data_IF_168689473077
#
_entry.id   IF_168689473077
#
_cell.length_a   1.000
_cell.length_b   1.000
_cell.length_c   1.000
_cell.angle_alpha   90.00
_cell.angle_beta   90.00
_cell.angle_gamma   90.00
#
_symmetry.space_group_name_H-M   'P 1'
#
loop_
_entity.id
_entity.type
_entity.pdbx_description
1 polymer ?
#
# COMPACT_ATOMS: atom_id res chain seq x y z
N UNK A 1 23.62 6.34 -9.64
CA UNK A 1 23.45 5.66 -8.28
C UNK A 1 22.13 4.48 -8.66
N UNK A 2 22.51 3.67 -8.14
CA UNK A 2 21.02 2.32 -8.80
C UNK A 2 20.08 2.49 -7.46
N UNK A 3 19.01 3.18 -8.06
CA UNK A 3 17.89 3.21 -6.34
C UNK A 3 17.34 2.15 -6.34
N UNK A 4 17.12 0.68 -6.89
CA UNK A 4 16.69 -0.30 -6.91
C UNK A 4 17.09 -1.41 -7.69
N UNK A 5 16.75 -2.64 -6.42
CA UNK A 5 16.95 -3.84 -6.82
C UNK A 5 16.23 -4.97 -6.81
N UNK A 6 16.14 -6.03 -7.53
CA UNK A 6 15.35 -7.18 -7.34
C UNK A 6 16.10 -8.45 -7.03
N UNK A 7 15.21 -9.30 -5.73
CA UNK A 7 15.90 -10.14 -5.29
C UNK A 7 15.65 -11.54 -6.03
N UNK A 8 15.67 -13.07 -5.63
CA UNK A 8 15.66 -13.80 -6.09
C UNK A 8 14.36 -14.34 -5.87
N UNK A 9 13.42 -13.77 -5.81
CA UNK A 9 11.63 -13.99 -5.22
C UNK A 9 11.29 -13.03 -6.50
N UNK A 10 12.05 -11.93 -6.83
CA UNK A 10 11.21 -11.01 -8.29
C UNK A 10 10.95 -9.89 -7.26
N UNK A 11 11.36 -9.60 -6.21
CA UNK A 11 10.73 -8.63 -4.96
C UNK A 11 11.46 -7.88 -5.65
N UNK A 12 11.19 -6.38 -5.17
CA UNK A 12 11.83 -4.57 -5.47
C UNK A 12 12.10 -4.43 -4.03
N UNK A 13 13.33 -4.08 -4.18
CA UNK A 13 14.39 -4.02 -2.71
C UNK A 13 14.63 -2.10 -3.08
N UNK A 14 14.05 -0.96 -2.69
CA UNK A 14 14.42 0.32 -3.15
C UNK A 14 14.89 0.83 -1.90
N UNK A 15 15.79 1.93 -1.78
CA UNK A 15 16.63 3.20 -1.43
C UNK A 15 15.47 3.97 -0.94
N UNK A 16 15.21 4.65 0.02
CA UNK A 16 14.75 5.91 0.56
C UNK A 16 15.51 6.86 -0.04
N UNK A 17 15.08 7.61 -0.57
CA UNK A 17 15.41 9.06 -1.22
C UNK A 17 16.02 10.02 0.10
N UNK A 18 16.85 9.69 0.56
CA UNK A 18 17.37 10.62 1.77
C UNK A 18 18.10 11.91 1.28
N UNK A 19 17.55 12.71 1.48
CA UNK A 19 18.91 14.35 1.64
C UNK A 19 19.74 14.35 2.07
N UNK A 20 21.22 14.80 1.93
CA UNK A 20 22.66 14.64 2.43
C UNK A 20 22.00 15.63 4.09
N UNK A 21 23.48 15.29 4.54
CA UNK A 21 23.50 15.60 5.90
C UNK A 21 22.69 15.29 6.89
N UNK A 22 22.00 14.42 6.86
CA UNK A 22 20.53 14.16 7.97
C UNK A 22 21.33 13.86 9.26
N UNK A 23 20.70 15.08 9.98
CA UNK A 23 21.06 14.62 11.62
C UNK A 23 20.01 14.35 12.37
N UNK A 24 19.57 13.17 12.33
CA UNK A 24 18.00 12.83 12.96
C UNK A 24 18.34 12.51 14.65
N UNK A 25 17.95 13.33 15.51
CA UNK A 25 18.16 12.87 17.17
C UNK A 25 17.52 11.65 17.09
N UNK A 26 17.67 10.99 18.30
CA UNK A 26 17.11 9.26 18.72
C UNK A 26 15.65 10.04 19.51
N UNK A 27 14.60 9.78 18.74
CA UNK A 27 13.36 9.94 19.26
C UNK A 27 12.80 8.60 20.51
N UNK A 28 13.58 8.06 20.93
CA UNK A 28 12.78 7.08 21.51
C UNK A 28 12.10 7.59 22.48
N UNK A 29 12.19 8.23 23.61
CA UNK A 29 11.18 8.67 24.56
C UNK A 29 10.00 9.54 23.89
N UNK A 30 10.16 9.88 22.96
CA UNK A 30 8.65 10.90 21.98
C UNK A 30 7.97 9.33 21.69
N UNK A 31 8.34 8.31 21.29
CA UNK A 31 8.21 7.24 20.52
C UNK A 31 6.94 6.48 22.04
N UNK A 32 7.86 6.10 23.16
CA UNK A 32 7.76 5.49 24.60
C UNK A 32 6.47 6.18 24.83
N UNK A 33 6.37 7.40 25.04
CA UNK A 33 5.51 8.27 25.73
C UNK A 33 4.05 8.42 24.61
N UNK A 34 4.37 8.64 23.14
CA UNK A 34 3.28 7.69 22.32
C UNK A 34 2.77 6.54 22.69
N UNK A 35 3.45 5.53 22.62
CA UNK A 35 3.22 4.31 22.34
C UNK A 35 2.09 4.65 24.04
N UNK A 36 2.83 4.39 25.64
CA UNK A 36 1.81 4.63 26.83
C UNK A 36 0.79 5.36 26.54
N UNK A 37 0.99 6.33 25.68
CA UNK A 37 -0.71 7.08 25.55
C UNK A 37 -1.60 6.24 24.63
N UNK A 38 -1.01 5.70 23.77
CA UNK A 38 -2.02 4.47 23.08
C UNK A 38 -2.41 3.46 23.23
N UNK A 39 -1.50 2.68 24.51
CA UNK A 39 -2.23 1.65 25.28
C UNK A 39 -3.75 2.32 26.15
N UNK A 40 -3.28 3.50 26.92
CA UNK A 40 -4.14 3.91 27.36
C UNK A 40 -5.77 4.05 27.09
N UNK A 41 -5.66 4.40 25.97
CA UNK A 41 -6.80 4.68 24.80
C UNK A 41 -7.44 3.27 23.98
N UNK A 42 -6.46 1.99 23.87
CA UNK A 42 -6.86 1.22 23.50
C UNK A 42 -7.31 0.03 24.42
N UNK A 43 -6.61 0.43 25.98
CA UNK A 43 -7.51 -0.89 26.84
C UNK A 43 -8.79 -0.50 27.63
N UNK A 44 -8.97 0.85 26.79
CA UNK A 44 -10.73 1.35 26.90
C UNK A 44 -11.21 0.31 26.61
N UNK A 45 -11.04 -0.08 25.35
CA UNK A 45 -12.11 -1.23 24.56
C UNK A 45 -11.57 -2.48 23.74
N UNK A 46 -12.05 -3.45 24.39
CA UNK A 46 -10.99 -4.93 24.14
C UNK A 46 -11.25 -4.90 22.68
N UNK A 47 -12.18 -4.82 22.11
CA UNK A 47 -12.62 -5.38 20.79
C UNK A 47 -11.23 -4.39 19.94
N UNK A 48 -10.97 -3.06 20.39
CA UNK A 48 -10.12 -2.36 19.94
C UNK A 48 -8.62 -2.80 20.01
N UNK A 49 -7.99 -3.33 21.04
CA UNK A 49 -7.33 -3.42 21.39
C UNK A 49 -6.69 -4.99 20.61
N UNK A 50 -7.92 -6.34 20.47
CA UNK A 50 -7.33 -7.39 20.05
C UNK A 50 -7.25 -6.35 18.54
N UNK A 51 -8.16 -6.08 17.81
CA UNK A 51 -8.02 -5.53 16.17
C UNK A 51 -6.54 -4.78 16.15
N UNK A 52 -5.74 -3.95 17.37
CA UNK A 52 -4.53 -3.50 17.15
C UNK A 52 -3.60 -4.68 17.52
N UNK A 53 -3.32 -5.57 18.20
CA UNK A 53 -2.41 -6.32 18.45
C UNK A 53 -2.61 -7.07 17.00
N UNK A 54 -3.79 -7.64 16.38
CA UNK A 54 -3.62 -8.37 15.40
C UNK A 54 -3.14 -7.87 14.22
N UNK A 55 -3.38 -6.50 14.20
CA UNK A 55 -2.30 -5.90 12.66
C UNK A 55 -1.34 -5.36 12.87
N UNK A 56 -0.44 -5.51 14.00
CA UNK A 56 0.79 -5.53 14.74
C UNK A 56 1.46 -6.72 14.06
N UNK A 57 0.73 -7.52 14.71
CA UNK A 57 1.59 -9.35 14.79
C UNK A 57 0.71 -9.42 13.30
N UNK A 58 0.23 -9.19 12.83
CA UNK A 58 0.25 -9.76 10.70
C UNK A 58 1.34 -9.26 10.03
N UNK A 59 1.45 -7.85 11.01
CA UNK A 59 2.81 -6.97 10.36
C UNK A 59 4.32 -8.10 10.44
N UNK A 60 4.52 -8.27 11.67
CA UNK A 60 5.74 -9.05 11.93
C UNK A 60 5.48 -10.81 11.28
N UNK A 61 4.40 -11.40 11.31
CA UNK A 61 4.20 -13.01 10.56
C UNK A 61 4.11 -12.68 8.97
N UNK A 62 3.74 -11.59 8.44
CA UNK A 62 4.32 -11.18 7.05
C UNK A 62 5.58 -11.38 6.76
N UNK A 63 6.79 -10.95 7.94
CA UNK A 63 8.02 -10.34 7.69
C UNK A 63 7.95 -9.00 7.80
N UNK A 64 7.29 -8.23 7.78
CA UNK A 64 7.50 -6.98 6.83
C UNK A 64 7.96 -5.97 8.67
N UNK A 65 8.19 -6.41 9.53
CA UNK A 65 8.88 -5.86 10.70
C UNK A 65 9.25 -6.95 11.54
N UNK A 66 10.77 -6.63 11.80
CA UNK A 66 11.18 -7.68 12.91
C UNK A 66 11.98 -7.13 14.29
N UNK A 67 12.63 -7.66 14.90
CA UNK A 67 12.86 -7.20 15.64
C UNK A 67 14.72 -6.38 15.83
N UNK A 68 14.75 -5.60 16.67
CA UNK A 68 16.21 -4.94 16.21
C UNK A 68 17.36 -5.65 16.55
N UNK A 69 18.16 -6.13 16.05
CA UNK A 69 19.31 -6.92 16.53
C UNK A 69 20.08 -5.80 17.62
N UNK A 70 21.46 -6.45 18.58
CA UNK A 70 22.13 -5.21 19.53
C UNK A 70 22.99 -4.30 18.87
N UNK A 71 23.54 -5.18 17.43
CA UNK A 71 24.77 -4.18 16.36
C UNK A 71 24.21 -3.03 15.75
N UNK A 72 22.46 -3.09 15.52
CA UNK A 72 22.08 -1.89 14.73
C UNK A 72 22.03 -0.79 15.18
N UNK A 73 22.59 0.68 14.20
CA UNK A 73 22.42 2.03 14.55
C UNK A 73 20.99 2.72 13.95
N UNK A 74 20.43 2.09 15.21
CA UNK A 74 18.67 2.99 15.58
C UNK A 74 18.81 4.94 15.06
N UNK A 75 17.99 5.36 13.68
CA UNK A 75 18.31 6.74 13.21
C UNK A 75 17.30 7.00 13.55
N UNK A 76 16.22 6.20 13.66
CA UNK A 76 14.80 7.26 13.91
C UNK A 76 13.78 6.06 14.44
N UNK A 77 13.03 6.46 15.23
CA UNK A 77 11.82 5.91 15.90
C UNK A 77 10.56 6.30 15.68
N UNK A 78 9.80 5.87 15.13
CA UNK A 78 8.76 6.91 14.45
C UNK A 78 7.32 6.11 15.60
N UNK A 79 6.53 7.36 16.11
CA UNK A 79 5.82 6.71 17.19
C UNK A 79 4.56 6.53 15.89
N UNK A 80 3.49 5.56 16.80
CA UNK A 80 2.60 5.24 15.76
C UNK A 80 1.13 5.23 16.74
N UNK A 81 0.08 4.97 16.35
CA UNK A 81 -1.41 5.56 16.40
C UNK A 81 -2.34 4.46 15.30
N UNK A 82 -3.84 3.95 15.83
CA UNK A 82 -4.73 3.62 15.67
C UNK A 82 -5.83 4.13 15.17
N UNK A 83 -5.99 3.67 13.65
CA UNK A 83 -6.96 4.59 12.95
C UNK A 83 -8.15 3.52 12.85
N UNK A 84 -9.40 3.76 13.28
CA UNK A 84 -10.59 2.91 13.27
C UNK A 84 -11.21 3.41 12.39
N UNK A 85 -12.08 2.52 11.68
CA UNK A 85 -13.21 3.16 10.28
C UNK A 85 -14.07 2.03 10.21
N UNK A 86 -14.91 2.29 10.98
CA UNK A 86 -16.12 1.18 10.76
C UNK A 86 -16.81 0.60 9.73
N UNK A 87 -16.75 1.50 8.85
CA UNK A 87 -17.06 1.14 6.87
C UNK A 87 -15.95 0.96 6.42
N UNK A 88 -14.78 0.63 6.57
CA UNK A 88 -14.02 0.10 5.62
C UNK A 88 -14.41 -1.43 5.74
N UNK A 89 -14.52 -1.78 4.11
CA UNK A 89 -14.77 -3.13 4.32
C UNK A 89 -13.71 -3.93 4.15
N UNK A 90 -12.52 -3.57 4.02
CA UNK A 90 -11.05 -5.06 4.45
C UNK A 90 -10.67 -4.82 5.77
N UNK A 91 -10.30 -3.60 6.43
CA UNK A 91 -9.56 -3.96 7.67
C UNK A 91 -10.20 -2.76 8.46
N UNK A 92 -10.85 -3.32 9.79
CA UNK A 92 -11.55 -2.10 10.03
C UNK A 92 -11.07 -1.08 11.54
N UNK A 93 -9.58 -1.38 11.75
CA UNK A 93 -8.15 -0.99 12.00
C UNK A 93 -7.17 -1.05 11.04
N UNK A 94 -6.63 0.36 11.23
CA UNK A 94 -4.93 0.51 10.36
C UNK A 94 -3.86 1.13 11.23
N UNK A 95 -3.03 0.88 11.45
CA UNK A 95 -1.75 1.71 12.30
C UNK A 95 -0.94 2.63 11.52
N UNK A 96 -0.79 3.57 11.88
CA UNK A 96 -0.39 4.55 10.96
C UNK A 96 0.65 5.15 11.91
N UNK A 97 1.98 5.08 11.47
CA UNK A 97 3.49 5.51 11.32
C UNK A 97 3.33 6.85 11.61
N UNK A 98 4.13 7.72 12.30
CA UNK A 98 3.98 9.18 12.32
C UNK A 98 5.86 9.61 11.89
N UNK A 99 5.50 9.44 10.84
CA UNK A 99 7.11 10.07 10.22
C UNK A 99 7.38 11.44 10.21
N UNK A 100 6.24 12.15 10.72
CA UNK A 100 6.52 13.72 10.65
C UNK A 100 6.54 13.90 12.20
N UNK A 101 6.33 13.55 12.96
CA UNK A 101 6.70 13.75 14.44
C UNK A 101 8.22 14.27 14.73
N UNK A 102 8.45 15.31 15.35
CA UNK A 102 9.89 15.95 15.33
C UNK A 102 10.50 14.73 15.97
N UNK A 103 11.86 14.49 15.60
CA UNK A 103 12.88 14.15 17.05
C UNK A 103 13.31 15.30 18.05
N UNK A 104 14.33 14.73 18.68
CA UNK A 104 15.19 15.50 19.70
C UNK A 104 16.06 16.60 19.28
N UNK A 105 16.04 16.63 17.86
CA UNK A 105 16.47 17.47 17.12
C UNK A 105 16.04 18.83 16.30
N UNK A 106 14.67 18.54 16.45
CA UNK A 106 13.57 19.24 15.82
C UNK A 106 13.26 18.73 14.52
N UNK A 107 13.95 17.72 13.89
CA UNK A 107 13.87 17.13 12.61
C UNK A 107 13.23 15.97 12.75
N UNK A 108 12.05 15.82 11.42
CA UNK A 108 11.32 14.42 11.21
C UNK A 108 11.77 14.07 10.13
N UNK A 109 11.85 12.52 10.22
CA UNK A 109 12.24 11.52 9.01
C UNK A 109 11.19 12.13 7.35
N UNK A 110 10.40 12.88 7.51
CA UNK A 110 9.87 13.63 6.26
C UNK A 110 10.35 14.72 5.59
N UNK A 111 11.07 14.89 6.65
CA UNK A 111 11.36 16.69 6.31
C UNK A 111 13.39 16.06 5.79
N UNK A 112 13.64 14.86 6.23
CA UNK A 112 15.05 14.32 5.46
C UNK A 112 14.98 13.95 4.24
N UNK A 113 13.54 13.26 4.08
CA UNK A 113 13.04 12.39 2.78
C UNK A 113 12.75 13.22 0.98
N UNK A 114 13.12 12.87 0.04
CA UNK A 114 13.00 13.55 -1.12
C UNK A 114 11.48 13.13 -1.79
N UNK A 115 10.82 13.90 -2.04
CA UNK A 115 9.27 13.77 -1.91
C UNK A 115 9.30 12.65 -3.50
N UNK A 116 10.40 12.74 -4.39
CA UNK A 116 10.20 12.38 -5.62
C UNK A 116 9.34 12.86 -6.37
N UNK A 117 9.44 12.83 -8.01
CA UNK A 117 8.50 13.23 -9.19
C UNK A 117 7.45 13.22 -8.77
N UNK A 118 6.21 13.20 -9.98
CA UNK A 118 5.47 12.88 -10.46
C UNK A 118 5.16 11.70 -11.72
N UNK A 119 5.14 10.62 -11.19
CA UNK A 119 5.18 9.58 -12.30
C UNK A 119 3.53 8.94 -12.56
N UNK A 120 2.75 9.33 -12.71
CA UNK A 120 1.56 9.06 -12.68
C UNK A 120 1.32 10.09 -14.01
N UNK A 121 0.01 9.81 -14.72
CA UNK A 121 -0.82 10.09 -15.22
C UNK A 121 -1.81 10.70 -14.68
N UNK A 122 -2.60 12.16 -15.28
CA UNK A 122 -3.28 12.80 -14.57
C UNK A 122 -4.30 11.96 -14.34
N UNK A 123 -5.36 11.98 -13.68
CA UNK A 123 -6.12 11.10 -12.93
C UNK A 123 -7.38 11.14 -14.22
N UNK A 124 -7.60 12.53 -14.30
CA UNK A 124 -8.63 12.85 -15.45
C UNK A 124 -8.59 11.99 -16.92
N UNK A 125 -7.14 11.61 -17.28
CA UNK A 125 -6.72 10.61 -18.43
C UNK A 125 -7.48 9.47 -18.07
N UNK A 126 -6.73 8.77 -17.05
CA UNK A 126 -6.78 7.42 -16.54
C UNK A 126 -8.70 7.39 -17.19
N UNK A 127 -9.57 7.84 -16.32
CA UNK A 127 -10.83 8.18 -16.41
C UNK A 127 -11.55 8.59 -17.60
N UNK A 128 -10.93 9.27 -18.26
CA UNK A 128 -11.62 9.07 -19.62
C UNK A 128 -11.02 7.57 -21.01
N UNK A 129 -9.58 7.18 -20.58
CA UNK A 129 -9.78 5.89 -20.81
C UNK A 129 -10.63 4.71 -21.03
N UNK A 130 -10.57 4.86 -19.16
CA UNK A 130 -11.68 4.01 -18.55
C UNK A 130 -12.93 3.98 -19.28
N UNK A 131 -13.56 5.40 -19.41
CA UNK A 131 -14.81 4.84 -20.27
C UNK A 131 -14.89 4.95 -21.91
N UNK A 132 -13.70 4.94 -22.26
CA UNK A 132 -13.86 4.51 -23.66
C UNK A 132 -13.85 2.90 -23.61
N UNK A 133 -13.97 2.34 -23.07
CA UNK A 133 -14.06 0.44 -23.29
C UNK A 133 -15.69 0.00 -22.75
N UNK A 134 -16.54 -0.44 -23.74
CA UNK A 134 -17.34 -1.17 -23.35
C UNK A 134 -17.06 -2.39 -22.37
N UNK A 135 -15.91 -3.05 -22.16
CA UNK A 135 -16.10 -4.12 -21.08
C UNK A 135 -14.85 -3.69 -19.95
N UNK A 136 -15.21 -3.16 -19.24
CA UNK A 136 -14.51 -2.81 -18.03
C UNK A 136 -14.28 -3.60 -16.55
N UNK A 137 -13.20 -3.28 -15.83
CA UNK A 137 -12.72 -3.51 -14.65
C UNK A 137 -11.50 -3.07 -13.64
N UNK A 138 -12.37 -2.63 -12.51
CA UNK A 138 -11.26 -2.13 -11.55
C UNK A 138 -10.80 -2.66 -10.29
N UNK A 139 -9.26 -2.87 -9.99
CA UNK A 139 -8.81 -3.77 -9.08
C UNK A 139 -7.95 -2.84 -8.08
N UNK A 140 -7.11 -3.11 -6.88
CA UNK A 140 -6.63 -2.85 -5.80
C UNK A 140 -5.07 -3.85 -5.74
N UNK A 141 -3.99 -2.88 -5.57
CA UNK A 141 -2.95 -3.70 -6.05
C UNK A 141 -2.58 -4.19 -3.67
N UNK A 142 -3.24 -4.80 -3.09
CA UNK A 142 -3.35 -5.63 -2.25
C UNK A 142 -2.06 -5.27 -0.66
N UNK A 143 -1.84 -4.11 -0.25
CA UNK A 143 -1.24 -4.32 0.14
C UNK A 143 0.50 -3.19 -0.34
N UNK A 144 -0.13 -2.98 -1.45
CA UNK A 144 1.21 -1.88 -2.38
C UNK A 144 2.32 -2.04 -1.94
N UNK A 145 2.34 -0.66 -0.56
CA UNK A 145 2.93 -0.49 0.27
C UNK A 145 4.62 -1.41 0.72
N UNK A 146 3.81 -2.65 1.42
CA UNK A 146 4.02 -3.88 2.04
C UNK A 146 4.55 -4.22 0.88
N UNK A 147 4.69 -4.38 -0.03
CA UNK A 147 4.82 -5.61 -1.28
C UNK A 147 6.23 -4.72 -1.51
N UNK A 148 6.90 -3.81 -1.40
CA UNK A 148 7.85 -3.26 -1.32
C UNK A 148 8.91 -3.14 -0.38
N UNK A 149 10.29 -4.06 -0.77
CA UNK A 149 10.91 -4.37 0.61
C UNK A 149 12.16 -2.50 0.09
N UNK A 150 12.36 -2.02 1.65
CA UNK A 150 13.53 -1.03 1.59
C UNK A 150 15.00 -2.02 1.78
N UNK A 151 15.85 -1.04 1.10
CA UNK A 151 17.28 -1.49 1.56
C UNK A 151 17.87 -1.81 2.74
N UNK A 152 17.94 -2.99 3.09
CA UNK A 152 18.44 -3.09 4.70
C UNK A 152 19.19 -2.12 5.56
N UNK A 153 19.83 -1.61 4.65
CA UNK A 153 21.37 -0.43 5.21
C UNK A 153 20.52 0.41 5.85
N UNK A 154 19.13 1.06 4.88
CA UNK A 154 18.46 2.28 5.61
C UNK A 154 16.85 1.87 6.39
N UNK A 155 16.50 0.34 6.87
CA UNK A 155 15.76 0.05 7.52
C UNK A 155 15.62 0.66 9.41
N UNK A 156 16.88 0.81 9.43
CA UNK A 156 17.46 1.72 10.99
C UNK A 156 16.87 3.13 11.07
N UNK A 157 16.14 4.01 9.42
CA UNK A 157 14.94 5.24 9.38
C UNK A 157 13.89 4.30 10.34
N UNK A 158 13.55 3.41 9.87
CA UNK A 158 12.00 2.94 10.09
C UNK A 158 12.19 2.27 10.92
N UNK A 159 12.27 2.34 12.51
CA UNK A 159 12.12 1.67 13.65
C UNK A 159 10.61 2.27 14.01
N UNK A 160 10.09 1.41 15.36
CA UNK A 160 9.00 1.71 16.04
C UNK A 160 9.47 0.86 17.21
N UNK A 161 8.71 1.31 18.23
CA UNK A 161 8.30 0.48 19.38
C UNK A 161 6.83 -0.26 19.41
N UNK A 162 7.16 -1.60 20.18
CA UNK A 162 5.93 -2.27 20.04
C UNK A 162 6.00 -3.57 21.46
N UNK A 163 5.14 -3.27 22.07
CA UNK A 163 4.69 -4.42 22.96
C UNK A 163 3.36 -5.10 22.57
N UNK A 164 3.65 -6.47 23.13
CA UNK A 164 2.37 -7.38 22.24
C UNK A 164 0.95 -7.29 23.55
N UNK A 165 1.74 -6.53 24.30
CA UNK A 165 0.76 -6.77 25.53
C UNK A 165 1.21 -5.47 26.60
N UNK A 166 0.33 -4.51 26.52
CA UNK A 166 0.55 -3.18 27.84
C UNK A 166 1.36 -3.50 28.85
N UNK A 167 2.06 -4.32 29.73
CA UNK A 167 2.32 -4.84 30.42
C UNK A 167 3.41 -5.15 30.25
N UNK A 168 4.24 -5.81 28.92
CA UNK A 168 5.35 -5.62 28.64
C UNK A 168 6.67 -4.56 28.30
N UNK A 169 7.96 -4.90 28.52
CA UNK A 169 8.45 -3.81 28.61
C UNK A 169 8.78 -3.46 26.57
N UNK A 170 8.24 -2.84 25.97
CA UNK A 170 8.46 -2.70 24.40
C UNK A 170 9.63 -2.55 23.95
N UNK A 171 9.60 -3.44 22.94
CA UNK A 171 10.84 -4.25 21.80
C UNK A 171 11.19 -3.08 20.96
N UNK A 172 12.51 -2.27 20.19
CA UNK A 172 12.89 -1.53 19.02
C UNK A 172 11.95 -3.16 18.16
N UNK A 173 11.52 -2.79 17.19
CA UNK A 173 11.42 -3.47 15.73
C UNK A 173 12.08 -2.55 14.25
N UNK A 174 12.71 -2.95 13.28
CA UNK A 174 12.92 -2.44 12.03
C UNK A 174 11.81 -2.47 11.21
N UNK A 175 10.91 -1.83 10.38
CA UNK A 175 10.44 -1.83 9.32
C UNK A 175 11.04 -2.20 8.14
N UNK A 176 11.00 -3.28 7.18
CA UNK A 176 11.40 -3.55 6.31
C UNK A 176 11.10 -3.32 5.13
N UNK A 177 9.66 -2.68 4.75
CA UNK A 177 8.76 -2.58 3.42
C UNK A 177 8.72 -0.92 3.77
N UNK A 178 8.12 -0.23 2.51
CA UNK A 178 7.65 1.27 2.50
C UNK A 178 6.91 1.43 3.34
N UNK A 179 7.17 2.51 4.48
CA UNK A 179 6.27 2.57 5.15
C UNK A 179 5.14 3.75 4.61
N UNK A 180 3.99 3.62 4.34
CA UNK A 180 2.59 4.53 4.26
C UNK A 180 2.89 5.66 5.59
N UNK A 181 2.50 7.38 4.68
CA UNK A 181 2.79 8.40 5.67
C UNK A 181 4.35 8.95 5.91
N UNK A 182 5.12 7.84 4.95
CA UNK A 182 6.52 8.86 4.34
C UNK A 182 5.92 9.36 3.01
N UNK A 183 6.98 10.89 3.06
CA UNK A 183 6.92 11.70 1.85
C UNK A 183 7.39 10.86 0.29
N UNK A 184 8.45 10.12 0.75
CA UNK A 184 8.45 9.27 -0.31
C UNK A 184 7.65 8.18 -1.28
N UNK A 185 6.91 7.75 0.12
CA UNK A 185 5.89 6.43 -0.24
C UNK A 185 5.46 6.01 -1.59
N UNK A 186 4.13 7.17 -2.23
CA UNK A 186 4.03 6.84 -3.04
C UNK A 186 4.55 7.30 -4.84
N UNK A 187 5.54 8.05 -4.35
CA UNK A 187 6.57 8.29 -5.70
C UNK A 187 7.42 6.29 -5.38
N UNK A 188 7.68 5.92 -4.61
CA UNK A 188 8.23 4.90 -4.73
C UNK A 188 7.78 3.63 -5.20
N UNK A 189 6.41 3.68 -4.60
CA UNK A 189 4.95 2.54 -4.99
C UNK A 189 4.89 2.73 -6.34
N UNK A 190 4.77 3.67 -7.12
CA UNK A 190 4.48 4.12 -8.75
C UNK A 190 5.69 3.86 -9.15
N UNK A 191 6.93 4.51 -8.70
CA UNK A 191 8.24 3.95 -9.22
C UNK A 191 8.52 2.05 -9.78
N UNK A 192 7.99 1.35 -8.72
CA UNK A 192 8.54 0.12 -8.46
C UNK A 192 7.17 -0.49 -9.56
N UNK A 193 6.00 -0.03 -9.41
CA UNK A 193 5.05 -0.62 -11.10
C UNK A 193 5.04 -0.49 -12.34
N UNK A 194 5.66 0.78 -12.71
CA UNK A 194 6.28 1.47 -13.65
C UNK A 194 7.27 0.55 -14.36
N UNK A 195 8.10 0.25 -13.38
CA UNK A 195 9.48 -0.56 -13.27
C UNK A 195 9.21 -1.97 -13.68
N UNK A 196 8.54 -2.21 -12.93
CA UNK A 196 7.63 -3.27 -13.11
C UNK A 196 7.53 -4.03 -14.30
N UNK A 197 6.56 -3.40 -14.94
CA UNK A 197 5.87 -3.59 -16.02
C UNK A 197 6.72 -3.14 -17.43
N UNK A 198 7.68 -2.04 -17.12
CA UNK A 198 8.95 -2.13 -18.38
C UNK A 198 10.04 -3.44 -18.39
N UNK A 199 10.19 -3.56 -17.25
CA UNK A 199 10.92 -5.64 -16.75
C UNK A 199 9.76 -6.70 -17.77
N UNK A 200 8.92 -6.38 -17.48
CA UNK A 200 7.88 -7.60 -17.85
C UNK A 200 7.43 -7.19 -18.81
N UNK A 201 7.83 -6.54 -19.76
CA UNK A 201 6.86 -6.11 -21.04
C UNK A 201 6.73 -6.99 -21.98
N UNK A 202 7.96 -7.96 -22.23
CA UNK A 202 8.38 -8.41 -23.21
C UNK A 202 7.33 -10.52 -22.89
N UNK A 203 6.99 -10.34 -21.42
CA UNK A 203 6.28 -11.77 -21.26
C UNK A 203 4.84 -10.92 -20.59
N UNK A 204 4.73 -10.27 -20.76
CA UNK A 204 3.20 -9.25 -20.28
C UNK A 204 2.94 -7.79 -20.80
N UNK A 205 2.70 -8.16 -22.35
CA UNK A 205 2.28 -6.74 -23.00
C UNK A 205 1.53 -5.86 -22.80
N UNK A 206 0.17 -6.63 -22.86
CA UNK A 206 -0.99 -5.97 -22.33
C UNK A 206 -1.04 -5.20 -21.08
N UNK A 207 -0.83 -6.26 -20.40
CA UNK A 207 -0.53 -6.17 -18.77
C UNK A 207 0.29 -4.72 -18.33
N UNK A 208 1.35 -5.10 -18.79
CA UNK A 208 2.94 -3.50 -18.80
C UNK A 208 1.86 -2.32 -19.36
N UNK A 209 1.31 -2.14 -20.44
CA UNK A 209 1.31 -1.30 -21.65
C UNK A 209 -0.26 -0.57 -20.82
N UNK A 210 -0.76 -1.59 -19.78
CA UNK A 210 -2.17 -1.18 -18.95
C UNK A 210 -1.53 -0.32 -17.42
N UNK A 211 -0.47 -0.94 -16.89
CA UNK A 211 0.45 -0.53 -15.49
C UNK A 211 0.91 0.70 -16.09
N UNK A 212 1.74 0.94 -16.94
CA UNK A 212 2.12 2.30 -17.05
C UNK A 212 1.50 4.03 -17.18
N UNK A 213 -0.17 2.96 -17.89
CA UNK A 213 -1.45 4.06 -18.20
C UNK A 213 -2.24 4.09 -17.49
N UNK A 214 -3.22 2.89 -16.95
CA UNK A 214 -4.32 3.06 -16.05
C UNK A 214 -4.18 2.49 -14.97
N UNK A 215 -2.91 2.81 -14.24
CA UNK A 215 -2.86 2.83 -12.61
C UNK A 215 -2.81 3.91 -12.21
N UNK A 216 -3.64 4.13 -11.21
CA UNK A 216 -3.89 5.46 -9.95
C UNK A 216 -3.22 4.99 -8.70
N UNK A 217 -1.88 5.26 -8.50
CA UNK A 217 -1.05 4.63 -7.45
C UNK A 217 -1.22 2.64 -7.37
N UNK A 218 -2.50 1.98 -6.29
CA UNK A 218 -2.32 1.09 -6.21
C UNK A 218 -4.18 0.44 -6.64
N UNK A 219 -4.55 1.18 -7.58
CA UNK A 219 -5.73 1.51 -8.02
C UNK A 219 -5.66 1.33 -9.55
N UNK A 220 -6.01 0.31 -10.29
CA UNK A 220 -6.16 -0.31 -11.48
C UNK A 220 -7.85 0.18 -12.83
N UNK A 221 -7.52 0.95 -13.09
CA UNK A 221 -8.81 1.02 -14.03
C UNK A 221 -8.84 1.00 -15.65
N UNK A 222 -8.90 -0.18 -16.33
CA UNK A 222 -9.17 -0.48 -17.36
C UNK A 222 -10.07 -1.31 -17.78
N UNK A 223 -9.80 -2.15 -19.14
CA UNK A 223 -10.74 -2.69 -20.22
C UNK A 223 -10.41 -2.64 -21.36
N UNK A 224 -11.31 -2.88 -22.02
CA UNK A 224 -11.38 -2.88 -23.63
C UNK A 224 -12.61 -3.35 -24.48
N UNK A 225 -12.77 -3.62 -25.68
CA UNK A 225 -13.91 -3.38 -26.62
C UNK A 225 -14.88 -4.53 -26.52
N UNK A 226 -14.27 -6.04 -26.15
CA UNK A 226 -14.90 -7.09 -26.33
C UNK A 226 -14.20 -7.67 -25.14
N UNK A 227 -15.15 -8.63 -24.39
CA UNK A 227 -14.70 -9.62 -23.24
C UNK A 227 -13.92 -10.39 -23.11
N UNK A 228 -13.34 -11.29 -24.21
CA UNK A 228 -12.04 -12.33 -24.74
C UNK A 228 -11.05 -10.81 -24.37
N UNK A 229 -10.80 -9.69 -25.23
CA UNK A 229 -9.64 -8.96 -24.53
C UNK A 229 -9.95 -8.63 -23.45
N UNK A 230 -10.61 -8.19 -22.89
CA UNK A 230 -10.80 -7.94 -21.11
C UNK A 230 -9.98 -9.09 -20.26
N UNK A 231 -10.83 -10.34 -20.80
CA UNK A 231 -10.43 -11.38 -19.78
C UNK A 231 -8.87 -11.63 -19.77
N UNK A 232 -8.32 -11.43 -21.23
CA UNK A 232 -7.17 -11.75 -21.55
C UNK A 232 -5.79 -10.94 -20.76
N UNK A 233 -6.35 -9.32 -20.72
CA UNK A 233 -5.43 -8.85 -20.02
C UNK A 233 -6.03 -8.55 -18.28
N UNK A 234 -7.02 -8.67 -18.03
CA UNK A 234 -7.21 -9.66 -16.68
C UNK A 234 -6.57 -9.99 -16.26
N UNK A 235 -6.30 -11.84 -16.84
CA UNK A 235 -5.13 -12.61 -16.38
C UNK A 235 -3.96 -12.48 -16.42
N UNK A 236 -3.40 -11.24 -17.57
CA UNK A 236 -2.15 -11.37 -17.93
C UNK A 236 -1.19 -10.33 -16.73
N UNK A 237 -2.48 -9.22 -15.94
CA UNK A 237 -2.43 -8.04 -14.97
C UNK A 237 -2.03 -9.25 -13.85
N UNK A 238 -2.44 -9.98 -13.24
CA UNK A 238 -2.97 -11.16 -12.54
C UNK A 238 -1.64 -12.22 -12.31
N UNK A 239 -1.07 -12.44 -13.40
CA UNK A 239 0.18 -13.09 -13.55
C UNK A 239 1.55 -12.76 -13.48
N UNK A 240 1.41 -11.18 -14.48
CA UNK A 240 2.31 -10.52 -14.11
C UNK A 240 2.61 -9.83 -12.80
N UNK A 241 1.47 -9.47 -12.10
CA UNK A 241 1.73 -8.79 -10.32
C UNK A 241 2.32 -10.17 -9.51
N UNK A 242 1.38 -11.27 -9.72
CA UNK A 242 2.05 -12.47 -9.09
C UNK A 242 3.64 -12.60 -9.17
N UNK A 243 3.69 -12.30 -10.38
CA UNK A 243 5.69 -12.81 -11.12
C UNK A 243 6.97 -12.03 -9.71
N UNK A 244 5.94 -10.58 -9.28
CA UNK A 244 6.60 -9.78 -8.69
C UNK A 244 6.05 -9.82 -7.42
N UNK A 245 5.60 -11.03 -6.65
CA UNK A 245 5.01 -11.26 -5.29
C UNK A 245 4.10 -10.54 -4.94
N UNK A 246 3.31 -9.36 -5.28
CA UNK A 246 1.92 -8.65 -5.81
C UNK A 246 0.69 -9.46 -6.02
N UNK A 247 -0.43 -9.25 -5.16
CA UNK A 247 -2.16 -9.46 -5.37
C UNK A 247 -2.61 -8.51 -6.11
N UNK A 248 -3.58 -8.93 -6.68
CA UNK A 248 -4.69 -7.92 -6.89
C UNK A 248 -5.77 -8.24 -6.21
N UNK A 249 -6.57 -7.33 -5.43
CA UNK A 249 -8.28 -7.74 -4.83
C UNK A 249 -9.21 -6.75 -5.28
N UNK A 250 -10.78 -6.91 -4.43
CA UNK A 250 -11.54 -5.87 -4.72
C UNK A 250 -11.86 -5.30 -6.37
N UNK A 251 -11.82 -6.84 -6.59
CA UNK A 251 -12.62 -6.96 -8.30
C UNK A 251 -13.50 -6.38 -8.03
N UNK A 252 -13.55 -5.15 -9.38
CA UNK A 252 -15.51 -5.06 -10.16
C UNK A 252 -15.19 -4.88 -11.49
N UNK A 253 -16.29 -5.44 -12.24
CA UNK A 253 -17.05 -5.45 -13.04
C UNK A 253 -17.84 -5.16 -13.93
N UNK A 254 -18.15 -4.50 -14.82
CA UNK A 254 -19.28 -4.11 -15.51
C UNK A 254 -20.14 -5.55 -16.19
N UNK A 255 -19.11 -6.53 -16.03
CA UNK A 255 -20.22 -7.91 -16.96
C UNK A 255 -19.31 -8.62 -15.72
N UNK A 256 -20.61 -9.72 -15.48
CA UNK A 256 -20.37 -11.12 -14.49
C UNK A 256 -19.25 -12.06 -14.88
N UNK A 257 -18.86 -12.23 -16.04
CA UNK A 257 -17.97 -13.36 -16.66
C UNK A 257 -16.56 -12.99 -16.19
N UNK A 258 -16.23 -11.43 -16.01
CA UNK A 258 -15.15 -11.53 -15.46
C UNK A 258 -14.63 -11.69 -14.03
N UNK A 259 -15.82 -12.00 -13.18
CA UNK A 259 -15.51 -12.19 -11.81
C UNK A 259 -15.70 -13.47 -11.69
N UNK A 260 -16.05 -14.40 -12.76
CA UNK A 260 -15.98 -16.08 -12.30
C UNK A 260 -15.25 -16.48 -11.94
N UNK A 261 -13.92 -16.25 -12.34
CA UNK A 261 -12.50 -16.74 -11.81
C UNK A 261 -11.98 -15.98 -11.16
N UNK A 262 -12.56 -15.14 -9.86
CA UNK A 262 -11.68 -14.39 -8.98
C UNK A 262 -12.12 -14.97 -7.74
N UNK A 263 -11.82 -15.17 -6.39
CA UNK A 263 -12.06 -15.64 -5.59
C UNK A 263 -12.90 -14.58 -4.58
N UNK A 264 -14.17 -15.09 -4.30
CA UNK A 264 -15.03 -14.25 -3.57
C UNK A 264 -14.62 -13.08 -2.23
N UNK A 265 -13.43 -13.88 -1.88
CA UNK A 265 -13.08 -12.61 -0.94
C UNK A 265 -12.21 -11.36 -1.59
N UNK A 266 -11.45 -11.46 -2.84
CA UNK A 266 -11.13 -10.33 -3.44
C UNK A 266 -11.92 -9.44 -4.69
N UNK A 267 -13.21 -10.10 -4.48
CA UNK A 267 -14.38 -9.06 -5.00
C UNK A 267 -14.93 -8.02 -4.49
N UNK A 268 -14.28 -6.60 -4.83
CA UNK A 268 -15.14 -5.81 -4.29
C UNK A 268 -16.39 -5.40 -4.00
N UNK A 269 -17.75 -5.81 -5.16
CA UNK A 269 -19.05 -6.24 -5.01
C UNK A 269 -19.39 -7.30 -5.35
N UNK A 270 -20.37 -8.02 -5.27
CA UNK A 270 -20.99 -9.27 -5.22
C UNK A 270 -22.15 -8.91 -5.88
N UNK A 271 -22.88 -9.57 -7.57
CA UNK A 271 -23.41 -9.19 -8.47
C UNK A 271 -24.90 -9.66 -7.48
N UNK A 272 -26.31 -8.68 -8.20
CA UNK A 272 -27.28 -9.11 -6.83
C UNK A 272 -27.55 -8.46 -5.96
N UNK A 273 -27.03 -7.65 -5.41
CA UNK A 273 -27.05 -6.69 -4.22
C UNK A 273 -27.45 -5.37 -4.39
N UNK A 274 -29.04 -5.58 -4.32
CA UNK A 274 -29.14 -4.13 -4.83
C UNK A 274 -29.09 -2.82 -4.28
N UNK A 275 -29.00 -2.84 -2.65
CA UNK A 275 -27.97 -1.83 -1.80
C UNK A 275 -27.18 -1.79 -2.11
N UNK A 276 -26.14 -2.28 -2.90
CA UNK A 276 -24.56 -1.70 -3.21
C UNK A 276 -24.21 -1.79 -5.02
N UNK A 277 -25.05 -1.76 -5.76
CA UNK A 277 -25.40 -1.65 -6.63
C UNK A 277 -24.13 -0.39 -7.28
N UNK A 278 -23.64 0.16 -6.34
CA UNK A 278 -22.33 1.33 -6.71
C UNK A 278 -21.07 1.48 -5.81
N UNK A 279 -20.55 0.99 -7.07
CA UNK A 279 -19.25 0.78 -6.74
C UNK A 279 -18.19 2.31 -6.07
N UNK A 280 -17.80 2.90 -5.48
CA UNK A 280 -16.67 3.84 -4.98
C UNK A 280 -14.97 3.87 -5.26
N UNK A 281 -14.74 3.97 -6.56
CA UNK A 281 -13.47 3.93 -7.12
C UNK A 281 -12.51 5.47 -7.35
N UNK A 282 -11.62 5.96 -6.37
CA UNK A 282 -11.07 7.09 -6.39
C UNK A 282 -12.10 8.08 -6.25
N UNK A 283 -13.11 8.40 -5.38
CA UNK A 283 -14.08 8.83 -5.39
C UNK A 283 -15.39 9.28 -6.45
N UNK A 284 -15.43 8.32 -7.51
CA UNK A 284 -16.19 7.80 -8.56
C UNK A 284 -17.12 7.10 -7.78
N UNK A 285 -18.53 7.14 -8.40
CA UNK A 285 -19.42 6.17 -7.84
C UNK A 285 -19.92 5.68 -9.50
N UNK A 286 -19.72 4.32 -9.34
CA UNK A 286 -20.11 4.03 -11.10
C UNK A 286 -21.27 2.85 -10.62
N UNK A 287 -22.08 2.39 -11.86
CA UNK A 287 -23.03 1.04 -12.05
C UNK A 287 -22.89 0.46 -12.88
N UNK A 288 -23.42 -1.29 -12.52
CA UNK A 288 -22.97 -2.47 -13.71
C UNK A 288 -23.93 -1.82 -15.08
N UNK A 289 -24.88 -1.11 -15.47
CA UNK A 289 -25.58 -0.46 -16.13
C UNK A 289 -25.04 1.33 -17.01
N UNK A 290 -24.63 1.87 -15.89
CA UNK A 290 -23.77 3.01 -16.51
C UNK A 290 -22.71 3.10 -15.94
N UNK A 291 -21.63 3.23 -17.27
CA UNK A 291 -19.96 3.45 -16.66
C UNK A 291 -20.34 5.29 -16.60
N UNK A 292 -20.46 5.71 -15.30
CA UNK A 292 -20.59 7.11 -14.40
C UNK A 292 -21.75 7.97 -14.90
N UNK A 293 -22.72 8.54 -14.25
CA UNK A 293 -22.71 10.03 -14.15
C UNK A 293 -21.51 10.49 -13.19
N UNK A 294 -21.01 11.58 -13.75
CA UNK A 294 -19.87 12.38 -12.83
C UNK A 294 -20.57 13.48 -12.52
N UNK A 295 -21.21 13.39 -11.10
CA UNK A 295 -21.28 14.64 -10.27
C UNK A 295 -20.36 15.27 -9.84
N UNK A 296 -19.64 16.11 -10.01
CA UNK A 296 -18.58 17.31 -9.50
C UNK A 296 -18.89 17.86 -8.58
#
# INVERSE_FOLDING_TARGET
>A
MQTYRTDNDGKYIVSLPLKENIQLGNPIQIAKKRLDSLWKRVNNDSSIANLYCNFMKEYEELGHMQKKDNSDNVKYVMPHHRVYRADSSTTKLRVVFDTSAASTSCVSLNKCLLKGGVVQDYLFSILLRFRKHKVVFTADVKKTYRQIWVNPDQCNFQCILWENRSCEEPSLYKLLTVTYGTKSAPYLATRVLNQFATDERKKFPLASAVSLKDFYIDDVLSGADNVSSALKLQQELISRLKAGGMELHKWCANIEILLENVPTEDQGYQFGDSDKDTVKTLGLRWTQKKIASITL
#
